data_IF_824100983146
#
_entry.id   IF_824100983146
#
_cell.length_a   1.000
_cell.length_b   1.000
_cell.length_c   1.000
_cell.angle_alpha   90.00
_cell.angle_beta   90.00
_cell.angle_gamma   90.00
#
_symmetry.space_group_name_H-M   'P 1'
#
loop_
_entity.id
_entity.type
_entity.pdbx_description
1 polymer ?
#
# COMPACT_ATOMS: atom_id res chain seq x y z
N UNK A 1 -18.12 -4.05 15.21
CA UNK A 1 -19.17 -4.88 14.94
C UNK A 1 -18.32 -6.29 14.04
N UNK A 2 -17.24 -6.04 13.79
CA UNK A 2 -16.82 -7.44 12.98
C UNK A 2 -16.10 -8.49 14.68
N UNK A 3 -15.69 -7.43 14.95
CA UNK A 3 -15.46 -8.65 16.77
C UNK A 3 -16.51 -9.23 17.25
N UNK A 4 -18.03 -9.19 16.76
CA UNK A 4 -19.00 -9.57 17.46
C UNK A 4 -19.63 -10.63 17.12
N UNK A 5 -19.13 -11.35 15.72
CA UNK A 5 -20.07 -12.19 14.85
C UNK A 5 -19.17 -13.72 15.01
N UNK A 6 -18.29 -13.74 15.79
CA UNK A 6 -17.86 -15.01 15.97
C UNK A 6 -17.81 -15.86 16.91
N UNK A 7 -17.87 -17.14 16.99
CA UNK A 7 -18.37 -17.93 18.32
C UNK A 7 -16.78 -18.47 19.35
N UNK A 8 -15.54 -18.11 18.73
CA UNK A 8 -14.41 -17.94 19.40
C UNK A 8 -13.68 -17.08 19.76
N UNK A 9 -14.28 -16.58 20.97
CA UNK A 9 -13.07 -14.90 21.25
C UNK A 9 -12.11 -15.09 21.65
N UNK A 10 -11.08 -16.48 21.62
CA UNK A 10 -9.73 -16.49 21.26
C UNK A 10 -9.28 -16.21 19.65
N UNK A 11 -10.14 -16.47 18.92
CA UNK A 11 -9.50 -16.24 16.75
C UNK A 11 -9.73 -14.78 17.55
N UNK A 12 -10.74 -13.77 17.92
CA UNK A 12 -10.15 -12.44 17.93
C UNK A 12 -9.77 -11.92 18.83
N UNK A 13 -9.12 -12.08 19.88
CA UNK A 13 -7.82 -11.60 20.38
C UNK A 13 -6.69 -11.68 19.63
N UNK A 14 -6.35 -12.94 19.16
CA UNK A 14 -5.28 -13.25 18.25
C UNK A 14 -5.13 -12.35 16.73
N UNK A 15 -6.55 -12.12 15.83
CA UNK A 15 -6.61 -11.03 15.04
C UNK A 15 -6.46 -9.45 15.37
N UNK A 16 -7.01 -9.43 16.62
CA UNK A 16 -6.53 -7.94 17.47
C UNK A 16 -5.22 -7.66 17.54
N UNK A 17 -4.40 -8.77 18.29
CA UNK A 17 -3.05 -8.84 18.90
C UNK A 17 -2.84 -8.66 17.25
N UNK A 18 -2.48 -9.61 16.33
CA UNK A 18 -1.86 -9.16 14.81
C UNK A 18 -1.37 -7.95 13.99
N UNK A 19 -3.06 -7.34 14.27
CA UNK A 19 -3.41 -6.21 13.59
C UNK A 19 -2.63 -5.00 14.52
N UNK A 20 -2.65 -5.23 15.72
CA UNK A 20 -1.83 -4.50 16.94
C UNK A 20 -0.21 -4.42 16.35
N UNK A 21 0.01 -5.45 16.29
CA UNK A 21 1.70 -5.38 16.20
C UNK A 21 1.81 -5.52 14.81
N UNK A 22 1.39 -5.22 13.87
CA UNK A 22 1.62 -4.76 12.53
C UNK A 22 1.13 -3.17 12.51
N UNK A 23 0.30 -2.46 13.09
CA UNK A 23 0.41 -1.04 13.20
C UNK A 23 1.69 -0.40 13.98
N UNK A 24 1.93 -1.22 14.75
CA UNK A 24 3.73 -1.04 15.51
C UNK A 24 4.50 -0.63 14.52
N UNK A 25 4.76 -1.90 13.52
CA UNK A 25 5.48 -1.89 12.29
C UNK A 25 5.32 -0.74 11.46
N UNK A 26 3.67 -0.15 11.09
CA UNK A 26 3.60 1.02 10.55
C UNK A 26 4.29 2.80 11.23
N UNK A 27 4.03 2.53 12.40
CA UNK A 27 4.44 3.78 13.38
C UNK A 27 5.84 3.70 13.35
N UNK A 28 6.56 2.48 13.22
CA UNK A 28 8.24 2.37 13.07
C UNK A 28 8.75 2.65 11.78
N UNK A 29 8.00 2.09 11.32
CA UNK A 29 8.09 2.38 9.60
C UNK A 29 8.10 4.00 9.43
N UNK A 30 6.84 4.55 9.71
CA UNK A 30 7.16 6.30 9.85
C UNK A 30 7.92 7.27 10.21
N UNK A 31 8.38 6.45 11.30
CA UNK A 31 9.62 7.25 12.72
C UNK A 31 10.97 6.90 11.89
N UNK A 32 11.46 6.19 11.00
CA UNK A 32 12.81 5.61 10.82
C UNK A 32 13.82 6.79 10.44
N UNK A 33 14.66 6.19 11.49
CA UNK A 33 16.02 7.37 10.86
C UNK A 33 17.41 6.86 10.42
N UNK A 34 17.46 5.40 10.14
CA UNK A 34 18.33 4.49 10.07
C UNK A 34 17.39 3.08 9.30
N UNK A 35 18.26 2.39 8.21
CA UNK A 35 17.85 1.10 7.93
C UNK A 35 17.43 0.24 8.49
N UNK A 36 18.12 -0.08 9.85
CA UNK A 36 17.39 -0.99 10.87
C UNK A 36 16.34 -0.75 11.26
N UNK A 37 15.73 0.26 11.53
CA UNK A 37 14.74 0.76 12.15
C UNK A 37 13.62 0.75 10.63
N UNK A 38 13.98 1.18 9.18
CA UNK A 38 13.09 0.81 8.38
C UNK A 38 13.12 -0.69 8.02
N UNK A 39 14.03 -1.33 8.50
CA UNK A 39 13.99 -2.75 7.97
C UNK A 39 12.72 -3.40 9.02
N UNK A 40 13.39 -3.45 10.36
CA UNK A 40 12.18 -4.12 11.27
C UNK A 40 11.02 -3.42 11.65
N UNK A 41 10.62 -2.38 10.97
CA UNK A 41 9.18 -1.96 11.63
C UNK A 41 8.29 -2.29 10.04
N UNK A 42 9.34 -2.30 8.50
CA UNK A 42 8.77 -3.12 7.68
C UNK A 42 8.19 -4.83 7.49
N UNK A 43 9.03 -5.46 8.09
CA UNK A 43 8.68 -6.85 8.81
C UNK A 43 8.04 -6.88 10.04
N UNK A 44 7.81 -6.33 10.79
CA UNK A 44 6.69 -6.21 11.92
C UNK A 44 5.46 -5.82 11.51
N UNK A 45 5.19 -4.54 10.49
CA UNK A 45 3.77 -3.97 9.82
C UNK A 45 3.39 -5.72 8.64
N UNK A 46 4.42 -6.10 8.19
CA UNK A 46 4.38 -7.61 7.13
C UNK A 46 3.98 -8.81 7.73
N UNK A 47 5.16 -9.51 8.28
CA UNK A 47 4.50 -10.79 8.94
C UNK A 47 3.41 -11.24 9.36
N UNK A 48 2.89 -10.27 10.45
CA UNK A 48 1.68 -10.28 10.69
C UNK A 48 0.68 -10.33 9.58
N UNK A 49 0.50 -9.60 8.92
CA UNK A 49 -0.79 -9.28 7.68
C UNK A 49 -0.41 -10.71 7.18
N UNK A 50 0.60 -11.42 6.52
CA UNK A 50 0.60 -12.43 5.87
C UNK A 50 0.40 -13.56 6.62
N UNK A 51 -0.06 -13.59 8.29
CA UNK A 51 -0.84 -14.58 8.64
C UNK A 51 -2.34 -14.16 8.97
N UNK A 52 -2.88 -12.88 8.74
CA UNK A 52 -4.19 -12.46 8.84
C UNK A 52 -4.44 -12.52 7.30
N UNK A 53 -3.90 -12.75 6.80
CA UNK A 53 -4.44 -12.47 5.06
C UNK A 53 -5.11 -14.44 5.24
N UNK A 54 -4.53 -15.32 5.67
CA UNK A 54 -4.74 -16.81 5.84
C UNK A 54 -5.71 -17.02 7.12
N UNK A 55 -6.23 -16.22 7.70
CA UNK A 55 -6.82 -16.22 9.20
C UNK A 55 -8.15 -17.52 8.64
N UNK A 56 -8.75 -17.37 7.53
CA UNK A 56 -9.78 -18.11 7.70
C UNK A 56 -9.07 -19.26 6.94
N UNK A 57 -8.58 -20.35 7.61
CA UNK A 57 -7.95 -21.46 7.40
C UNK A 57 -8.88 -22.96 6.57
N UNK A 58 -9.96 -22.39 6.87
CA UNK A 58 -11.22 -23.79 5.99
C UNK A 58 -11.22 -23.25 4.90
N UNK A 59 -11.01 -22.00 4.21
CA UNK A 59 -10.95 -21.49 3.01
C UNK A 59 -9.08 -22.01 2.26
N UNK A 60 -9.75 -22.54 1.09
CA UNK A 60 -8.54 -23.00 -0.33
C UNK A 60 -8.00 -21.50 -0.53
N UNK A 61 -8.95 -20.44 -0.72
CA UNK A 61 -8.19 -19.25 -1.08
C UNK A 61 -7.70 -18.54 -0.52
N UNK A 62 -8.31 -18.08 0.92
CA UNK A 62 -7.58 -17.52 1.95
C UNK A 62 -6.05 -18.24 1.91
N UNK A 63 -6.02 -19.90 2.13
CA UNK A 63 -4.56 -20.27 2.39
C UNK A 63 -3.60 -20.21 1.20
N UNK A 64 -4.27 -20.20 -0.19
CA UNK A 64 -3.25 -19.55 -1.10
C UNK A 64 -2.69 -18.62 -1.52
N UNK A 65 -3.72 -17.13 -0.99
CA UNK A 65 -3.49 -15.84 -0.75
C UNK A 65 -2.44 -15.87 0.00
N UNK A 66 -2.54 -16.25 1.26
CA UNK A 66 -1.16 -15.98 2.36
C UNK A 66 0.05 -16.57 1.89
N UNK A 67 0.05 -17.82 0.85
CA UNK A 67 1.19 -18.14 0.27
C UNK A 67 1.62 -17.59 -0.37
N UNK A 68 0.76 -17.13 -1.52
CA UNK A 68 1.31 -16.02 -2.52
C UNK A 68 2.06 -14.56 -1.77
N UNK A 69 1.11 -14.42 -1.29
CA UNK A 69 1.68 -12.70 -0.23
C UNK A 69 3.31 -13.43 0.89
N UNK A 70 3.04 -14.28 0.94
CA UNK A 70 4.34 -14.31 1.66
C UNK A 70 5.78 -14.68 0.92
N UNK A 71 5.37 -15.40 0.06
CA UNK A 71 6.47 -15.70 -1.03
C UNK A 71 7.12 -14.38 -1.40
N UNK A 72 6.31 -13.82 -2.16
CA UNK A 72 6.46 -12.57 -2.97
C UNK A 72 6.74 -11.62 -2.30
N UNK A 73 6.60 -11.22 -0.85
CA UNK A 73 6.49 -10.62 -0.11
C UNK A 73 8.09 -10.72 0.72
N UNK A 74 8.39 -12.14 1.13
CA UNK A 74 9.85 -12.43 1.28
C UNK A 74 10.78 -12.55 -0.18
N UNK A 75 10.41 -12.21 -1.08
CA UNK A 75 11.26 -12.29 -2.36
C UNK A 75 11.74 -10.82 -2.29
N UNK A 76 10.38 -9.63 -1.97
CA UNK A 76 10.73 -8.80 -1.87
C UNK A 76 11.68 -7.80 -0.77
N UNK A 77 11.64 -8.77 0.25
CA UNK A 77 12.69 -8.33 1.62
C UNK A 77 13.94 -8.87 1.25
N UNK A 78 14.12 -9.96 0.69
CA UNK A 78 15.34 -9.79 0.10
C UNK A 78 16.32 -9.05 -0.88
N UNK A 79 15.36 -8.48 -1.65
CA UNK A 79 15.76 -7.48 -2.37
C UNK A 79 16.18 -6.30 -2.01
N UNK A 80 14.80 -5.87 -0.99
CA UNK A 80 15.30 -4.62 0.23
C UNK A 80 16.69 -4.51 1.39
N UNK A 81 16.82 -6.35 1.68
CA UNK A 81 18.43 -6.06 2.23
C UNK A 81 19.44 -6.24 1.50
N UNK A 82 19.29 -7.03 0.45
CA UNK A 82 20.78 -6.94 -0.80
C UNK A 82 20.88 -4.82 -1.56
N UNK A 83 19.66 -4.16 -1.42
CA UNK A 83 19.84 -3.17 -1.85
C UNK A 83 20.67 -2.22 -0.71
N UNK A 84 19.94 -2.21 1.02
CA UNK A 84 20.57 -1.86 1.67
C UNK A 84 22.10 -1.90 1.99
N UNK A 85 22.20 -3.54 1.56
CA UNK A 85 23.93 -3.71 1.93
C UNK A 85 24.70 -2.96 0.50
N UNK A 86 24.18 -2.89 -0.37
CA UNK A 86 24.49 -2.04 -1.86
C UNK A 86 24.97 -0.68 -1.10
N UNK A 87 23.59 0.65 -1.01
CA UNK A 87 23.81 1.48 0.17
C UNK A 87 24.87 1.45 1.17
N UNK A 88 25.03 0.52 2.11
CA UNK A 88 25.85 0.49 3.15
C UNK A 88 27.45 0.46 2.35
N UNK A 89 27.55 -0.44 1.73
CA UNK A 89 28.74 -0.95 1.04
C UNK A 89 29.00 0.62 0.14
N UNK A 90 28.84 1.31 -0.08
CA UNK A 90 28.74 2.78 -0.61
C UNK A 90 28.60 3.84 -0.17
N UNK A 91 28.47 3.86 0.83
CA UNK A 91 28.75 4.63 2.18
C UNK A 91 29.53 4.39 3.29
N UNK A 92 29.34 3.19 3.71
CA UNK A 92 29.78 2.82 5.52
C UNK A 92 28.62 3.05 6.00
N UNK A 93 27.38 3.44 5.94
CA UNK A 93 26.94 4.05 6.83
C UNK A 93 25.19 3.60 6.67
N UNK A 94 24.52 3.15 7.83
CA UNK A 94 23.20 2.89 7.71
C UNK A 94 21.62 4.23 8.11
N UNK A 95 22.89 5.37 8.94
CA UNK A 95 22.39 6.27 9.18
C UNK A 95 21.69 7.26 7.95
N UNK A 96 20.21 7.50 7.55
CA UNK A 96 19.61 8.63 6.55
C UNK A 96 20.67 9.98 6.09
N UNK A 97 21.00 9.98 7.28
CA UNK A 97 21.33 11.77 7.24
C UNK A 97 22.66 11.83 6.87
N UNK A 98 23.55 10.30 6.97
CA UNK A 98 24.90 10.42 7.03
C UNK A 98 24.66 9.95 5.42
N UNK A 99 23.84 8.83 4.87
CA UNK A 99 23.99 8.33 3.43
C UNK A 99 23.64 9.88 2.81
N UNK A 100 23.00 10.86 2.98
CA UNK A 100 21.92 11.83 2.33
C UNK A 100 23.33 12.96 1.98
N UNK A 101 24.15 12.74 3.53
CA UNK A 101 25.24 13.99 3.25
C UNK A 101 26.46 12.83 2.42
N UNK A 102 27.23 11.99 2.55
CA UNK A 102 27.64 11.22 1.31
C UNK A 102 27.19 11.75 -0.32
N UNK A 103 25.42 11.33 -0.33
CA UNK A 103 25.11 11.39 -1.58
C UNK A 103 25.51 12.91 -2.38
N UNK A 104 25.32 14.05 -1.23
CA UNK A 104 25.34 15.38 -1.62
C UNK A 104 26.91 16.02 -2.04
N UNK A 105 27.53 15.23 -1.06
CA UNK A 105 29.31 15.28 -1.20
C UNK A 105 30.16 14.82 -1.98
N UNK A 106 29.08 13.82 -3.26
CA UNK A 106 30.05 12.72 -3.96
C UNK A 106 30.70 11.81 -2.83
N UNK A 107 31.00 11.68 -2.01
CA UNK A 107 31.44 10.27 -0.90
C UNK A 107 30.51 9.20 -1.28
N UNK A 108 30.85 8.31 -2.06
CA UNK A 108 29.62 7.03 -2.20
C UNK A 108 30.65 6.68 -3.74
N UNK A 109 30.31 5.54 -3.56
CA UNK A 109 30.73 4.38 -4.75
C UNK A 109 29.57 4.74 -6.03
N UNK A 110 29.44 5.73 -6.97
CA UNK A 110 28.32 5.48 -7.82
C UNK A 110 27.30 4.27 -8.58
N UNK A 111 28.30 3.31 -8.65
CA UNK A 111 27.48 1.74 -9.24
C UNK A 111 26.83 0.90 -8.02
N UNK A 112 27.48 1.24 -6.82
CA UNK A 112 26.90 0.24 -5.85
C UNK A 112 25.90 1.44 -5.38
N UNK A 113 25.82 2.49 -5.13
CA UNK A 113 24.51 3.53 -4.51
C UNK A 113 23.62 3.52 -5.70
N UNK A 114 24.01 3.47 -6.65
CA UNK A 114 22.38 3.78 -7.79
C UNK A 114 22.06 1.78 -7.76
N UNK A 115 22.57 1.41 -7.81
CA UNK A 115 22.42 -0.37 -7.76
C UNK A 115 20.94 -0.32 -6.54
N UNK A 116 21.50 -0.23 -5.50
CA UNK A 116 21.18 0.01 -4.30
C UNK A 116 19.68 0.81 -4.24
N UNK A 117 19.74 2.35 -4.24
CA UNK A 117 18.70 2.75 -4.62
C UNK A 117 17.28 2.27 -5.05
N UNK A 118 17.50 1.47 -6.35
CA UNK A 118 16.90 1.06 -7.06
C UNK A 118 16.12 0.07 -6.81
N UNK A 119 17.25 -1.26 -6.00
CA UNK A 119 16.58 -2.46 -5.75
C UNK A 119 15.39 -1.99 -3.78
N UNK A 120 16.13 -0.90 -3.55
CA UNK A 120 15.68 -0.14 -2.22
C UNK A 120 13.64 0.02 -3.04
N UNK A 121 13.72 1.22 -3.90
CA UNK A 121 12.70 1.78 -4.52
C UNK A 121 12.15 0.22 -5.29
N UNK A 122 12.80 -0.82 -5.60
CA UNK A 122 11.73 -1.59 -6.23
C UNK A 122 11.15 -2.37 -5.33
N UNK A 123 11.30 -2.56 -4.11
CA UNK A 123 10.95 -3.42 -3.01
C UNK A 123 9.66 -2.62 -2.28
N UNK A 124 9.88 -1.37 -2.05
CA UNK A 124 8.71 -0.46 -1.43
C UNK A 124 7.58 -0.53 -2.72
N UNK A 125 7.69 -0.33 -4.03
CA UNK A 125 6.94 -0.18 -5.03
C UNK A 125 5.83 -1.79 -4.56
N UNK A 126 6.59 -2.69 -4.64
CA UNK A 126 6.18 -4.05 -4.27
C UNK A 126 5.34 -4.14 -2.94
N UNK A 127 5.75 -2.97 -2.35
CA UNK A 127 4.77 -3.06 -1.00
C UNK A 127 3.56 -2.29 -1.34
N UNK A 128 3.38 -1.20 -2.09
CA UNK A 128 2.49 -0.45 -2.41
C UNK A 128 1.29 -1.12 -3.75
N UNK A 129 2.04 -1.91 -4.01
CA UNK A 129 1.40 -2.82 -5.28
C UNK A 129 1.52 -2.00 -6.51
N UNK A 130 2.88 -1.33 -7.06
CA UNK A 130 2.92 -0.77 -8.02
C UNK A 130 3.48 -1.52 -8.99
N UNK A 131 2.84 -1.41 -10.16
CA UNK A 131 3.30 -1.94 -11.91
C UNK A 131 5.09 -2.39 -11.71
N UNK A 132 6.03 -3.20 -12.20
CA UNK A 132 4.90 -4.41 -12.39
C UNK A 132 5.02 -5.08 -11.46
N UNK A 133 5.34 -5.01 -10.14
CA UNK A 133 5.44 -5.77 -9.00
C UNK A 133 4.20 -6.23 -8.39
N UNK A 134 2.76 -5.79 -8.85
CA UNK A 134 1.64 -5.54 -8.49
C UNK A 134 0.96 -7.00 -8.18
N UNK A 135 1.42 -7.92 -8.85
CA UNK A 135 1.03 -9.43 -9.19
C UNK A 135 -0.19 -10.06 -7.73
N UNK A 136 0.49 -10.21 -7.04
CA UNK A 136 0.25 -10.31 -5.36
C UNK A 136 -1.17 -9.82 -5.18
N UNK A 137 -1.57 -8.41 -5.94
CA UNK A 137 -2.66 -7.85 -4.87
C UNK A 137 -4.04 -8.11 -4.98
N UNK A 138 -4.23 -8.60 -6.54
CA UNK A 138 -5.92 -8.97 -6.82
C UNK A 138 -5.92 -10.17 -6.18
N UNK A 139 -4.80 -11.61 -5.97
CA UNK A 139 -5.28 -12.92 -5.85
C UNK A 139 -5.50 -12.30 -3.79
N UNK A 140 -4.44 -11.75 -3.73
CA UNK A 140 -4.28 -11.40 -2.11
C UNK A 140 -5.90 -11.04 -1.50
N UNK A 141 -5.96 -10.08 -2.54
CA UNK A 141 -7.72 -8.95 -1.84
C UNK A 141 -8.66 -9.99 -1.67
N UNK A 142 -8.72 -10.85 -3.03
CA UNK A 142 -9.69 -11.69 -3.30
C UNK A 142 -9.94 -13.06 -1.88
N UNK A 143 -8.73 -13.75 -1.87
CA UNK A 143 -8.96 -14.51 -0.29
C UNK A 143 -8.83 -13.98 0.96
N UNK A 144 -8.48 -12.55 0.68
CA UNK A 144 -8.53 -11.52 2.01
C UNK A 144 -10.05 -11.92 2.53
N UNK A 145 -10.34 -11.95 4.37
CA UNK A 145 -11.30 -10.98 4.81
C UNK A 145 -11.53 -9.65 4.69
N UNK A 146 -12.91 -9.03 4.18
CA UNK A 146 -13.07 -7.55 3.71
C UNK A 146 -12.36 -6.72 4.95
N UNK A 147 -12.32 -6.75 6.10
CA UNK A 147 -11.35 -6.48 7.60
C UNK A 147 -10.11 -6.29 6.99
N UNK A 148 -9.42 -7.15 6.89
CA UNK A 148 -7.90 -7.67 6.22
C UNK A 148 -7.64 -6.97 4.98
N UNK A 149 -8.31 -6.72 4.16
CA UNK A 149 -8.04 -5.90 2.78
C UNK A 149 -8.73 -4.56 3.23
N UNK A 150 -9.12 -4.04 4.33
CA UNK A 150 -9.51 -2.53 5.03
C UNK A 150 -8.28 -2.48 5.19
N UNK A 151 -7.97 -2.76 6.12
CA UNK A 151 -6.56 -2.93 6.72
C UNK A 151 -5.26 -2.88 5.82
N UNK A 152 -4.92 -3.83 4.88
CA UNK A 152 -4.12 -3.60 3.61
C UNK A 152 -3.85 -2.56 2.64
N UNK A 153 -5.32 -1.74 2.49
CA UNK A 153 -5.39 -1.08 1.52
C UNK A 153 -5.42 0.90 2.31
N UNK A 154 -5.53 0.55 3.66
CA UNK A 154 -4.81 1.74 4.05
C UNK A 154 -3.97 1.83 5.17
N UNK A 155 -3.92 1.17 6.32
CA UNK A 155 -2.98 1.22 7.00
C UNK A 155 -1.74 0.46 6.41
N UNK A 156 -1.55 -0.16 5.93
CA UNK A 156 0.03 -0.78 5.23
C UNK A 156 0.75 -0.53 4.00
N UNK A 157 -0.95 0.23 3.09
CA UNK A 157 -0.40 1.32 1.88
C UNK A 157 0.06 2.52 2.29
N UNK A 158 -0.64 3.19 3.49
CA UNK A 158 0.08 4.46 3.99
C UNK A 158 1.34 4.59 4.26
N UNK A 159 1.36 3.92 5.30
CA UNK A 159 3.10 3.57 5.83
C UNK A 159 3.94 3.11 4.88
N UNK A 160 3.47 2.46 4.00
CA UNK A 160 4.39 2.11 2.56
C UNK A 160 5.34 3.57 1.61
N UNK A 161 3.60 4.13 1.56
CA UNK A 161 4.07 5.55 0.72
C UNK A 161 4.99 6.65 1.48
N UNK A 162 4.72 6.99 2.64
CA UNK A 162 4.94 7.45 3.88
C UNK A 162 6.93 7.33 4.18
N UNK A 163 7.35 5.70 3.88
CA UNK A 163 8.46 5.35 3.90
C UNK A 163 8.95 5.69 2.53
N UNK A 164 8.33 5.39 1.50
CA UNK A 164 9.13 5.71 0.09
C UNK A 164 9.03 7.17 0.14
N UNK A 165 7.98 8.26 0.19
CA UNK A 165 8.29 9.39 0.45
C UNK A 165 9.58 9.64 1.12
N UNK A 166 9.90 9.82 2.13
CA UNK A 166 10.98 10.09 3.40
C UNK A 166 12.20 9.29 2.55
N UNK A 167 12.35 8.40 2.21
CA UNK A 167 13.79 7.60 1.16
C UNK A 167 13.70 8.78 -0.10
N UNK A 168 12.85 8.74 -0.57
CA UNK A 168 13.18 9.40 -1.98
C UNK A 168 13.33 11.00 -1.35
N UNK A 169 13.09 11.54 -0.95
CA UNK A 169 13.00 13.39 -0.20
C UNK A 169 14.64 13.58 0.42
N UNK A 170 14.11 12.48 1.54
CA UNK A 170 15.42 12.94 2.61
C UNK A 170 16.69 12.55 2.25
N UNK A 171 16.67 11.68 1.45
CA UNK A 171 17.97 10.38 1.15
C UNK A 171 18.43 10.27 -0.44
N UNK A 172 17.49 10.56 -1.24
CA UNK A 172 17.82 10.33 -2.38
C UNK A 172 17.28 11.09 -3.20
N UNK A 173 16.89 12.55 -2.95
CA UNK A 173 16.51 12.90 -3.80
C UNK A 173 17.95 13.74 -5.06
N UNK A 174 19.09 13.99 -4.60
CA UNK A 174 19.92 14.12 -5.23
C UNK A 174 20.39 13.28 -6.60
N UNK A 175 20.06 11.74 -6.15
CA UNK A 175 20.37 10.89 -7.15
C UNK A 175 18.92 10.78 -8.49
N UNK A 176 18.48 12.04 -8.28
CA UNK A 176 16.49 11.77 -9.44
C UNK A 176 17.03 11.12 -10.63
N UNK A 177 17.94 11.87 -11.14
CA UNK A 177 18.31 11.55 -12.63
C UNK A 177 18.77 9.56 -12.55
N UNK A 178 18.85 9.34 -11.81
CA UNK A 178 19.27 7.98 -11.89
C UNK A 178 18.04 6.97 -11.92
N UNK A 179 16.64 7.52 -11.11
CA UNK A 179 16.00 7.04 -10.54
C UNK A 179 14.42 7.26 -10.98
N UNK A 180 14.33 8.17 -11.57
CA UNK A 180 13.09 9.02 -12.16
C UNK A 180 12.31 8.23 -13.13
N UNK A 181 12.97 8.08 -14.02
CA UNK A 181 12.89 7.34 -15.28
C UNK A 181 12.32 5.73 -14.99
N UNK A 182 12.35 5.38 -14.57
CA UNK A 182 11.84 4.36 -14.09
C UNK A 182 10.79 4.85 -13.15
N UNK A 183 10.53 5.50 -12.30
CA UNK A 183 9.29 6.14 -11.44
C UNK A 183 8.47 5.87 -12.45
N UNK A 184 8.85 7.16 -13.80
CA UNK A 184 7.89 7.32 -14.54
C UNK A 184 6.89 6.20 -15.19
N UNK A 185 7.98 5.05 -15.38
CA UNK A 185 7.60 4.05 -16.66
C UNK A 185 6.49 3.02 -15.50
N UNK A 186 7.18 3.14 -14.07
CA UNK A 186 6.13 2.48 -13.23
C UNK A 186 4.51 3.30 -13.02
N UNK A 187 4.45 4.04 -13.03
CA UNK A 187 3.90 5.14 -12.74
C UNK A 187 2.41 5.13 -14.12
N UNK A 188 3.22 4.95 -15.33
CA UNK A 188 2.10 4.82 -16.44
C UNK A 188 1.55 3.56 -16.61
N UNK A 189 2.43 2.74 -16.27
CA UNK A 189 1.75 1.28 -16.38
C UNK A 189 1.30 0.75 -15.27
N UNK A 190 1.23 1.99 -14.16
CA UNK A 190 0.13 1.77 -12.92
C UNK A 190 -0.93 2.13 -13.22
N UNK A 191 -1.19 3.35 -13.92
CA UNK A 191 -2.30 4.29 -14.28
C UNK A 191 -3.15 2.50 -15.40
N UNK A 192 -2.03 2.54 -16.00
CA UNK A 192 -3.00 2.21 -17.80
C UNK A 192 -3.80 0.43 -16.89
N UNK A 193 -2.81 -0.48 -16.40
CA UNK A 193 -2.98 -1.91 -15.71
C UNK A 193 -4.07 -1.58 -14.90
N UNK A 194 -3.91 -0.56 -13.86
CA UNK A 194 -5.12 -0.53 -13.00
C UNK A 194 -6.17 -0.13 -13.48
N UNK A 195 -6.30 0.86 -14.10
CA UNK A 195 -7.79 1.62 -15.07
C UNK A 195 -8.06 0.24 -15.92
N UNK A 196 -7.40 -0.35 -16.75
CA UNK A 196 -8.06 -1.54 -18.26
C UNK A 196 -8.17 -2.90 -17.41
N UNK A 197 -7.08 -3.15 -16.60
CA UNK A 197 -8.13 -4.59 -15.93
C UNK A 197 -8.97 -4.38 -14.78
N UNK A 198 -9.44 -3.54 -13.94
CA UNK A 198 -10.85 -2.98 -13.23
C UNK A 198 -11.60 -3.14 -14.21
N UNK A 199 -11.77 -2.61 -15.55
CA UNK A 199 -12.94 -2.29 -15.71
C UNK A 199 -13.98 -3.83 -16.04
N UNK A 200 -12.57 -4.87 -15.98
CA UNK A 200 -12.92 -6.73 -16.59
C UNK A 200 -13.66 -7.18 -15.10
N UNK A 201 -13.33 -6.89 -14.16
CA UNK A 201 -13.74 -7.09 -12.33
C UNK A 201 -15.18 -7.03 -12.71
N UNK A 202 -15.90 -8.22 -12.09
CA UNK A 202 -16.90 -8.38 -11.55
C UNK A 202 -17.31 -8.66 -10.26
N UNK A 203 -15.84 -9.02 -9.53
CA UNK A 203 -15.63 -9.28 -8.00
C UNK A 203 -15.19 -8.10 -7.89
N UNK A 204 -15.84 -7.16 -6.38
CA UNK A 204 -15.68 -5.96 -5.65
C UNK A 204 -14.50 -6.09 -4.79
N UNK A 205 -13.55 -6.90 -4.63
CA UNK A 205 -12.38 -7.44 -4.13
C UNK A 205 -11.22 -6.88 -4.96
N UNK A 206 -11.37 -7.70 -5.89
CA UNK A 206 -10.51 -7.57 -7.03
C UNK A 206 -10.76 -6.09 -8.10
N UNK A 207 -12.01 -6.07 -8.02
CA UNK A 207 -12.13 -3.99 -8.68
C UNK A 207 -11.21 -3.04 -7.50
N UNK A 208 -11.39 -3.34 -5.91
CA UNK A 208 -11.07 -2.52 -4.94
C UNK A 208 -9.34 -3.02 -5.43
N UNK A 209 -8.82 -4.36 -5.49
CA UNK A 209 -7.69 -4.39 -5.87
C UNK A 209 -6.80 -3.23 -7.00
N UNK A 210 -7.57 -3.41 -8.25
CA UNK A 210 -6.98 -2.75 -9.44
C UNK A 210 -7.09 -1.31 -9.70
N UNK A 211 -8.54 -0.60 -8.88
CA UNK A 211 -8.49 0.61 -8.37
C UNK A 211 -7.10 0.92 -7.42
N UNK A 212 -7.43 0.17 -6.58
CA UNK A 212 -6.25 0.47 -5.27
C UNK A 212 -4.62 0.20 -5.81
N UNK A 213 -4.62 -0.54 -7.44
CA UNK A 213 -3.11 -0.03 -8.24
C UNK A 213 -3.19 1.46 -9.42
N UNK A 214 -4.24 1.49 -9.67
CA UNK A 214 -4.48 2.76 -10.56
C UNK A 214 -4.42 4.11 -9.22
N UNK A 215 -4.63 3.92 -8.30
CA UNK A 215 -4.51 5.18 -7.11
C UNK A 215 -3.00 5.40 -6.86
N UNK A 216 -2.20 3.91 -7.05
CA UNK A 216 -0.74 3.65 -6.42
C UNK A 216 -0.09 4.52 -7.66
N UNK A 217 -0.59 4.54 -8.58
CA UNK A 217 -0.12 5.63 -9.82
C UNK A 217 -0.16 7.02 -9.42
N UNK A 218 -1.03 7.68 -9.15
CA UNK A 218 -1.46 8.93 -8.75
C UNK A 218 -0.87 9.30 -7.89
N UNK A 219 -0.42 8.57 -6.51
CA UNK A 219 0.40 8.32 -5.06
C UNK A 219 1.36 8.91 -5.35
N UNK A 220 2.44 8.08 -6.35
CA UNK A 220 3.49 8.02 -6.79
C UNK A 220 4.20 9.05 -7.54
N UNK A 221 2.98 10.21 -8.40
CA UNK A 221 2.98 11.40 -9.09
C UNK A 221 3.10 12.87 -8.03
N UNK A 222 2.20 12.22 -6.38
CA UNK A 222 2.19 13.37 -5.91
C UNK A 222 3.88 13.04 -5.17
N UNK A 223 4.65 12.53 -5.34
CA UNK A 223 5.96 12.08 -4.97
C UNK A 223 6.99 12.42 -5.61
N UNK A 224 6.78 12.43 -7.08
CA UNK A 224 7.85 13.06 -8.05
C UNK A 224 7.87 14.37 -7.99
N UNK A 225 6.12 14.91 -7.83
CA UNK A 225 6.49 16.11 -7.89
C UNK A 225 7.37 17.24 -7.17
N UNK A 226 8.06 17.02 -5.85
CA UNK A 226 8.86 17.29 -5.16
C UNK A 226 8.76 18.36 -4.62
N UNK A 227 7.68 19.21 -4.86
CA UNK A 227 7.60 20.09 -4.33
C UNK A 227 6.44 20.57 -2.52
N UNK A 228 6.44 21.68 -2.17
CA UNK A 228 5.98 21.30 -1.13
C UNK A 228 3.90 21.13 -1.87
N UNK A 229 3.76 21.83 -2.90
CA UNK A 229 2.24 21.03 -3.35
C UNK A 229 2.49 19.61 -2.66
N UNK A 230 3.27 18.99 -3.39
CA UNK A 230 2.98 17.68 -4.06
C UNK A 230 3.10 16.94 -2.52
N UNK A 231 3.93 17.39 -1.14
CA UNK A 231 3.82 16.70 -0.08
C UNK A 231 2.26 16.95 0.70
N UNK A 232 1.84 18.18 0.06
CA UNK A 232 0.08 17.86 0.73
C UNK A 232 -0.83 17.52 -0.44
N UNK A 233 -0.49 17.27 -1.20
CA UNK A 233 -1.51 16.61 -2.50
C UNK A 233 -1.01 15.21 -1.82
N UNK A 234 0.06 14.23 -1.71
CA UNK A 234 0.30 13.20 -1.04
C UNK A 234 -0.62 12.98 0.17
N UNK A 235 -0.43 13.52 1.34
CA UNK A 235 -1.15 13.64 2.75
C UNK A 235 -2.83 13.45 2.27
N UNK A 236 -3.31 14.50 1.48
CA UNK A 236 -4.62 14.43 1.37
C UNK A 236 -5.20 13.71 0.52
N UNK A 237 -4.61 13.11 -0.38
CA UNK A 237 -5.04 12.14 -1.48
C UNK A 237 -5.02 10.75 -1.16
N UNK A 238 -3.95 10.24 0.20
CA UNK A 238 -4.06 9.36 0.91
C UNK A 238 -4.85 8.84 2.44
N UNK A 239 -5.19 10.25 2.77
CA UNK A 239 -6.51 10.44 4.01
C UNK A 239 -7.33 9.93 3.50
N UNK A 240 -8.01 10.83 1.69
CA UNK A 240 -9.19 10.49 0.67
C UNK A 240 -9.52 9.15 0.54
N UNK A 241 -8.29 8.50 0.10
CA UNK A 241 -7.96 6.76 -0.56
C UNK A 241 -8.63 6.17 0.57
N UNK A 242 -7.42 6.59 1.56
CA UNK A 242 -8.02 5.26 3.10
C UNK A 242 -9.33 5.78 3.70
N UNK A 243 -9.83 6.70 3.61
CA UNK A 243 -11.28 6.86 4.48
C UNK A 243 -12.32 6.09 3.55
N UNK A 244 -12.10 6.65 1.42
CA UNK A 244 -13.05 6.24 0.86
C UNK A 244 -12.82 4.48 0.80
N UNK A 245 -11.60 3.55 0.60
CA UNK A 245 -11.77 2.66 0.51
C UNK A 245 -12.44 1.60 2.40
N UNK A 246 -11.80 2.56 3.46
CA UNK A 246 -12.78 1.79 4.47
C UNK A 246 -14.15 2.02 4.65
N UNK A 247 -14.52 2.83 3.97
CA UNK A 247 -16.27 3.20 3.95
C UNK A 247 -17.00 2.15 3.21
N UNK A 248 -16.35 2.20 1.73
CA UNK A 248 -16.66 1.28 0.70
C UNK A 248 -16.72 -0.50 1.21
N UNK A 249 -15.49 -0.62 1.59
CA UNK A 249 -15.25 -2.11 2.18
C UNK A 249 -16.46 -2.35 3.43
N UNK A 250 -16.08 -1.57 4.31
CA UNK A 250 -17.20 -1.78 5.37
C UNK A 250 -18.66 -2.39 5.00
N UNK A 251 -19.19 -0.81 4.14
CA UNK A 251 -20.49 -1.48 3.93
C UNK A 251 -20.67 -2.58 2.84
N UNK A 252 -19.58 -3.27 2.02
CA UNK A 252 -19.67 -4.48 1.69
C UNK A 252 -19.71 -5.37 2.46
N UNK A 253 -19.14 -5.70 3.27
CA UNK A 253 -19.14 -6.08 5.07
C UNK A 253 -20.28 -6.22 5.09
N UNK A 254 -21.18 -5.22 5.91
CA UNK A 254 -22.59 -5.19 6.21
C UNK A 254 -23.84 -5.82 5.21
N UNK A 255 -23.55 -5.47 4.25
CA UNK A 255 -24.34 -6.03 3.21
C UNK A 255 -24.33 -7.05 2.48
N UNK A 256 -23.05 -7.84 2.24
CA UNK A 256 -22.77 -9.26 1.93
C UNK A 256 -21.49 -9.75 2.83
N UNK A 257 -21.40 -10.83 3.71
CA UNK A 257 -20.07 -11.03 4.52
C UNK A 257 -19.71 -12.24 3.13
N UNK A 258 -20.59 -12.80 2.45
CA UNK A 258 -20.03 -13.98 1.40
C UNK A 258 -20.09 -14.12 0.25
N UNK A 259 -20.83 -12.89 -0.11
CA UNK A 259 -20.76 -12.07 -1.55
C UNK A 259 -19.75 -11.74 -1.95
N UNK A 260 -19.08 -11.36 -3.00
CA UNK A 260 -18.19 -10.86 -3.68
C UNK A 260 -18.17 -10.13 -4.81
N UNK A 261 -19.76 -10.49 -5.21
CA UNK A 261 -20.05 -9.35 -6.64
C UNK A 261 -20.75 -8.11 -6.50
N UNK A 262 -20.11 -7.35 -7.56
CA UNK A 262 -20.40 -5.64 -7.11
C UNK A 262 -21.94 -5.71 -7.64
N UNK A 263 -22.62 -6.66 -7.99
CA UNK A 263 -24.47 -6.57 -8.37
C UNK A 263 -24.61 -6.76 -6.56
N UNK A 264 -24.25 -7.72 -5.92
CA UNK A 264 -24.80 -7.06 -4.46
C UNK A 264 -25.11 -6.01 -3.84
N UNK A 265 -24.08 -5.21 -4.27
CA UNK A 265 -24.52 -3.64 -3.60
C UNK A 265 -25.81 -2.91 -4.24
N UNK A 266 -26.40 -3.24 -5.62
CA UNK A 266 -27.86 -3.15 -5.95
C UNK A 266 -28.63 -2.98 -5.30
N UNK A 267 -29.55 -1.71 -5.67
CA UNK A 267 -30.71 -1.44 -4.16
C UNK A 267 -30.28 -0.74 -3.42
N UNK A 268 -29.11 -0.84 -2.43
CA UNK A 268 -28.97 -0.76 -1.57
C UNK A 268 -29.41 1.26 -0.72
N UNK A 269 -29.21 1.74 -2.03
CA UNK A 269 -29.99 3.02 -1.38
C UNK A 269 -31.42 3.05 -1.30
N UNK A 270 -31.72 2.30 -1.75
CA UNK A 270 -33.47 2.24 -1.76
C UNK A 270 -33.52 1.38 0.01
N UNK A 271 -33.09 0.55 0.23
CA UNK A 271 -33.37 -0.45 1.08
C UNK A 271 -32.37 0.68 2.54
N UNK A 272 -31.64 1.17 2.45
CA UNK A 272 -31.05 2.05 3.39
C UNK A 272 -30.48 3.19 2.44
N UNK A 273 -31.03 4.60 2.69
CA UNK A 273 -30.19 5.91 1.92
C UNK A 273 -29.43 6.49 2.84
N UNK A 274 -29.30 6.35 3.80
CA UNK A 274 -27.63 6.41 4.18
C UNK A 274 -26.25 5.97 4.38
N UNK A 275 -26.62 4.39 4.00
CA UNK A 275 -25.66 3.47 3.69
C UNK A 275 -25.41 3.70 2.29
N UNK A 276 -26.48 4.02 1.46
CA UNK A 276 -26.31 4.45 -0.53
C UNK A 276 -25.81 5.45 -0.46
N UNK A 277 -26.15 6.60 0.36
CA UNK A 277 -25.47 7.93 0.47
C UNK A 277 -23.85 7.83 0.93
N UNK A 278 -23.74 7.10 1.69
CA UNK A 278 -22.27 6.96 1.84
C UNK A 278 -21.24 6.56 0.87
N UNK A 279 -21.98 5.30 0.21
CA UNK A 279 -21.53 4.72 -0.80
C UNK A 279 -20.81 5.11 -1.78
N UNK A 280 -21.94 6.34 -2.05
CA UNK A 280 -22.09 7.05 -3.22
C UNK A 280 -20.83 8.22 -3.13
N UNK A 281 -20.80 8.77 -1.72
CA UNK A 281 -19.44 9.90 -1.28
C UNK A 281 -18.49 9.07 -1.55
N UNK A 282 -18.11 7.88 -1.22
CA UNK A 282 -17.15 7.05 -1.27
C UNK A 282 -16.45 6.79 -2.78
N UNK A 283 -17.39 6.24 -3.73
CA UNK A 283 -17.01 6.10 -4.83
C UNK A 283 -17.13 7.51 -5.83
N UNK A 284 -17.31 8.44 -5.38
CA UNK A 284 -17.00 9.71 -6.23
C UNK A 284 -15.78 10.56 -5.76
N UNK A 285 -15.92 10.02 -4.54
CA UNK A 285 -14.34 10.17 -3.68
C UNK A 285 -12.76 9.68 -4.46
N UNK A 286 -13.34 8.37 -4.37
CA UNK A 286 -11.94 7.06 -5.06
C UNK A 286 -12.09 7.64 -6.79
N UNK A 287 -13.10 7.90 -7.46
CA UNK A 287 -13.28 8.31 -8.88
C UNK A 287 -12.50 9.59 -8.78
N UNK A 288 -12.23 10.76 -8.13
CA UNK A 288 -11.88 11.96 -7.80
C UNK A 288 -13.04 12.83 -8.48
N UNK A 289 -13.93 12.90 -7.85
CA UNK A 289 -15.18 14.10 -8.54
C UNK A 289 -14.98 15.08 -7.30
N UNK A 290 -15.50 16.52 -7.79
CA UNK A 290 -15.23 17.07 -6.66
C UNK A 290 -16.69 17.38 -6.32
N UNK A 291 -17.08 17.87 -4.84
CA UNK A 291 -16.16 18.44 -3.84
C UNK A 291 -15.37 17.81 -2.70
N UNK A 292 -14.89 15.99 -3.35
CA UNK A 292 -14.48 15.06 -2.77
C UNK A 292 -12.96 15.24 -2.17
N UNK A 293 -12.38 14.48 -0.80
CA UNK A 293 -11.46 14.92 -0.84
C UNK A 293 -10.21 14.31 -1.70
N UNK A 294 -11.06 13.07 -2.90
CA UNK A 294 -9.94 12.31 -3.73
C UNK A 294 -9.62 13.24 -4.92
N UNK A 295 -10.64 14.24 -5.35
CA UNK A 295 -10.18 15.29 -6.31
C UNK A 295 -9.33 15.97 -5.53
N UNK A 296 -9.06 16.69 -4.56
CA UNK A 296 -8.22 17.83 -4.06
C UNK A 296 -6.79 16.80 -4.43
N UNK A 297 -6.49 15.91 -3.53
CA UNK A 297 -5.65 15.06 -3.71
C UNK A 297 -4.81 14.85 -5.38
N UNK A 298 -5.63 14.67 -6.39
CA UNK A 298 -5.37 14.40 -7.79
C UNK A 298 -5.02 15.76 -8.43
N UNK A 299 -5.47 17.06 -7.80
CA UNK A 299 -5.52 17.73 -8.79
C UNK A 299 -4.50 19.45 -8.39
N UNK A 300 -3.54 18.61 -6.89
CA UNK A 300 -3.12 19.28 -6.14
C UNK A 300 -1.47 18.93 -6.94
#
# INVERSE_FOLDING_TARGET
GYAMQSKDKSHYADITSLMMFSLTGALCLIGFKDFFMFFIGLEILSIPVYVLVGSRKAEHLASEAALKYFFTGSFATAILLFGIALVFGATGSFNLNEIGFAVMSGLYTPALMIAGVLLIIASLLFKVGAVPFHFWNADVYEGSSKGVMAYMSTVVKIAGFIALYKLIKTTFGNLSDQWMYFMYAVIIASLFIGYLSGLKQTSLKRLMAFSGISNTGIALLSIMNGTQSGERSLVIFLLGYGASSLILLFISQVVSEEEDQISSLEGIGYKNPLVGFSLLVALLSLSGIPPFTGFFGKFL
#
